data_IF_793379434136
#
_entry.id   IF_793379434136
#
_cell.length_a   1.000
_cell.length_b   1.000
_cell.length_c   1.000
_cell.angle_alpha   90.00
_cell.angle_beta   90.00
_cell.angle_gamma   90.00
#
_symmetry.space_group_name_H-M   'P 1'
#
loop_
_entity.id
_entity.type
_entity.pdbx_description
1 polymer ?
#
# COMPACT_ATOMS: atom_id res chain seq x y z
N UNK A 1 -50.52 19.28 -61.05
CA UNK A 1 -49.23 20.28 -60.63
C UNK A 1 -48.54 19.52 -59.48
N UNK A 2 -47.48 18.68 -60.33
CA UNK A 2 -46.51 18.85 -60.87
C UNK A 2 -45.04 19.02 -59.74
N UNK A 3 -44.64 18.33 -58.64
CA UNK A 3 -43.07 18.38 -58.91
C UNK A 3 -42.36 16.74 -59.37
N UNK A 4 -42.19 16.91 -61.04
CA UNK A 4 -41.47 16.71 -61.11
C UNK A 4 -39.88 15.79 -60.66
N UNK A 5 -39.63 14.74 -60.85
CA UNK A 5 -38.35 13.79 -60.74
C UNK A 5 -36.72 14.60 -61.07
N UNK A 6 -35.81 13.84 -59.87
CA UNK A 6 -34.70 13.96 -60.24
C UNK A 6 -33.75 12.03 -59.72
N UNK A 7 -33.44 11.91 -61.05
CA UNK A 7 -32.31 10.92 -60.56
C UNK A 7 -31.50 11.10 -61.62
N UNK A 8 -30.32 10.62 -60.66
CA UNK A 8 -28.76 10.30 -61.69
C UNK A 8 -28.28 11.55 -61.82
N UNK A 9 -26.62 11.17 -61.99
CA UNK A 9 -25.53 10.15 -61.58
C UNK A 9 -24.39 10.59 -61.51
N UNK A 10 -23.37 10.01 -61.03
CA UNK A 10 -21.58 10.47 -61.42
C UNK A 10 -20.88 11.65 -60.70
N UNK A 11 -20.26 11.01 -59.27
CA UNK A 11 -19.00 9.91 -59.20
C UNK A 11 -17.59 10.43 -59.77
N UNK A 12 -16.46 11.06 -59.61
CA UNK A 12 -15.04 10.83 -59.60
C UNK A 12 -14.40 11.35 -58.25
N UNK A 13 -14.13 10.13 -57.23
CA UNK A 13 -12.82 9.29 -57.60
C UNK A 13 -11.86 10.59 -57.23
N UNK A 14 -10.84 10.89 -55.81
CA UNK A 14 -9.51 10.42 -55.56
C UNK A 14 -9.12 9.77 -54.48
N UNK A 15 -8.35 9.03 -54.67
CA UNK A 15 -7.97 7.79 -54.01
C UNK A 15 -6.37 8.34 -53.89
N UNK A 16 -6.24 8.18 -52.23
CA UNK A 16 -4.73 8.03 -51.43
C UNK A 16 -4.90 8.35 -50.63
N UNK A 17 -4.27 7.43 -49.55
CA UNK A 17 -3.39 6.11 -49.41
C UNK A 17 -3.48 5.73 -47.66
N UNK A 18 -3.69 4.66 -46.89
CA UNK A 18 -3.16 3.42 -46.95
C UNK A 18 -2.86 3.55 -45.60
N UNK A 19 -3.29 2.48 -44.85
CA UNK A 19 -2.49 1.72 -43.50
C UNK A 19 -3.11 1.93 -42.35
N UNK A 20 -3.74 1.01 -42.10
CA UNK A 20 -3.22 0.53 -40.46
C UNK A 20 -4.29 0.49 -39.39
N UNK A 21 -5.37 -0.69 -39.17
CA UNK A 21 -6.04 -1.29 -38.03
C UNK A 21 -4.45 -1.45 -37.02
N UNK A 22 -5.17 -1.05 -35.60
CA UNK A 22 -4.65 -1.53 -34.47
C UNK A 22 -5.96 -1.15 -33.88
N UNK A 23 -6.40 -2.23 -32.99
CA UNK A 23 -7.14 -2.00 -31.90
C UNK A 23 -6.36 -1.52 -30.76
N UNK A 24 -7.01 -0.84 -30.17
CA UNK A 24 -6.13 -0.60 -28.51
C UNK A 24 -7.49 -1.20 -27.48
N UNK A 25 -6.74 -2.06 -27.28
CA UNK A 25 -7.08 -2.82 -25.92
C UNK A 25 -7.71 -1.29 -24.88
N UNK A 26 -8.71 -1.70 -24.20
CA UNK A 26 -9.38 -0.60 -22.57
C UNK A 26 -8.50 -1.40 -21.75
N UNK A 27 -7.33 -0.80 -21.44
CA UNK A 27 -6.63 -1.69 -20.65
C UNK A 27 -6.52 -0.34 -19.39
N UNK A 28 -7.26 -0.84 -18.36
CA UNK A 28 -7.48 0.06 -17.06
C UNK A 28 -5.98 0.56 -17.19
N UNK A 29 -6.26 2.04 -16.78
CA UNK A 29 -5.32 3.34 -16.53
C UNK A 29 -4.94 2.62 -14.93
N UNK A 30 -4.30 1.84 -14.48
CA UNK A 30 -3.29 2.16 -13.45
C UNK A 30 -2.14 2.53 -13.51
N UNK A 31 -1.21 3.67 -14.25
CA UNK A 31 -0.19 3.77 -14.84
C UNK A 31 -0.21 5.42 -14.10
N UNK A 32 0.31 5.19 -12.92
CA UNK A 32 1.06 6.84 -12.29
C UNK A 32 1.94 6.82 -13.58
N UNK A 33 1.99 7.80 -14.26
CA UNK A 33 3.00 8.61 -15.56
C UNK A 33 3.93 8.98 -14.15
N UNK A 34 5.05 9.04 -14.35
CA UNK A 34 6.52 9.86 -13.47
C UNK A 34 5.80 11.18 -13.65
N UNK A 35 5.46 12.10 -12.73
CA UNK A 35 5.53 13.68 -12.79
C UNK A 35 7.05 14.35 -12.97
N UNK A 36 7.09 14.69 -13.49
CA UNK A 36 7.88 15.51 -13.85
C UNK A 36 8.27 16.81 -12.64
N UNK A 37 8.84 16.60 -11.31
CA UNK A 37 9.33 17.15 -10.45
C UNK A 37 8.61 17.09 -9.38
N UNK A 38 8.58 15.88 -8.73
CA UNK A 38 7.19 15.06 -7.69
C UNK A 38 7.65 15.96 -6.94
N UNK A 39 6.47 16.80 -6.23
CA UNK A 39 6.37 17.20 -4.82
C UNK A 39 5.52 15.45 -4.05
N UNK A 40 6.17 15.63 -3.11
CA UNK A 40 6.40 14.43 -2.12
C UNK A 40 4.74 14.09 -1.83
N UNK A 41 4.37 12.57 -1.42
CA UNK A 41 2.69 12.28 -1.58
C UNK A 41 3.04 10.85 -0.50
N UNK A 42 1.85 11.14 0.19
CA UNK A 42 1.94 9.89 1.33
C UNK A 42 0.22 9.58 0.90
N UNK A 43 -0.16 8.59 1.06
CA UNK A 43 -1.36 7.96 0.98
C UNK A 43 -1.37 6.38 2.09
N UNK A 44 -2.39 6.84 2.73
CA UNK A 44 -2.33 5.33 3.76
C UNK A 44 -4.21 4.62 3.60
N UNK A 45 -4.52 3.45 3.84
CA UNK A 45 -5.61 2.74 3.40
C UNK A 45 -5.96 1.98 3.92
N UNK A 46 -7.42 1.25 4.79
CA UNK A 46 -7.07 0.06 6.44
C UNK A 46 -7.46 -0.59 5.21
N UNK A 47 -8.62 -0.92 4.59
CA UNK A 47 -8.90 -1.58 3.60
C UNK A 47 -8.96 -1.39 1.74
N UNK A 48 -8.24 -2.19 1.31
CA UNK A 48 -8.54 -2.29 -0.21
C UNK A 48 -9.31 -3.52 -0.67
N UNK A 49 -10.12 -3.72 -0.86
CA UNK A 49 -10.91 -5.23 -1.65
C UNK A 49 -11.35 -5.23 -3.13
N UNK A 50 -10.93 -6.21 -3.66
CA UNK A 50 -11.24 -6.13 -4.92
C UNK A 50 -11.38 -7.70 -5.53
N UNK A 51 -12.74 -7.69 -5.08
CA UNK A 51 -13.50 -9.53 -5.44
C UNK A 51 -14.66 -9.44 -6.08
N UNK A 52 -14.57 -10.94 -6.66
CA UNK A 52 -15.08 -11.14 -8.07
C UNK A 52 -16.09 -11.87 -7.35
N UNK A 53 -17.50 -11.61 -7.24
CA UNK A 53 -18.38 -12.53 -6.88
C UNK A 53 -19.34 -13.73 -8.47
N UNK A 54 -19.21 -14.32 -8.45
CA UNK A 54 -19.71 -15.94 -9.07
C UNK A 54 -21.19 -15.93 -9.00
N UNK A 55 -22.12 -15.08 -10.19
CA UNK A 55 -23.97 -15.96 -9.57
C UNK A 55 -23.90 -17.46 -9.96
N UNK A 56 -25.11 -17.92 -9.68
CA UNK A 56 -25.49 -19.36 -9.34
C UNK A 56 -25.35 -19.94 -11.04
N UNK A 57 -25.32 -18.82 -11.94
CA UNK A 57 -24.86 -19.67 -13.84
C UNK A 57 -23.97 -19.45 -13.81
N UNK A 58 -22.71 -18.71 -13.50
CA UNK A 58 -21.33 -18.98 -12.91
C UNK A 58 -20.68 -18.04 -14.72
N UNK A 59 -21.92 -17.73 -14.98
CA UNK A 59 -21.57 -16.87 -16.28
C UNK A 59 -21.32 -15.37 -16.33
N UNK A 60 -21.81 -14.51 -15.10
CA UNK A 60 -21.75 -13.25 -14.95
C UNK A 60 -21.34 -13.14 -13.33
N UNK A 61 -19.79 -12.65 -13.37
CA UNK A 61 -19.22 -12.40 -12.24
C UNK A 61 -19.63 -11.11 -12.15
N UNK A 62 -19.79 -10.54 -10.53
CA UNK A 62 -19.98 -9.32 -10.32
C UNK A 62 -18.79 -8.72 -9.54
N UNK A 63 -18.23 -7.39 -10.19
CA UNK A 63 -17.12 -6.92 -9.09
C UNK A 63 -17.32 -6.26 -8.16
N UNK A 64 -16.75 -6.73 -7.33
CA UNK A 64 -16.62 -5.52 -6.00
C UNK A 64 -15.49 -5.21 -5.68
N UNK A 65 -15.10 -3.81 -5.93
CA UNK A 65 -14.33 -2.60 -5.43
C UNK A 65 -14.38 -2.11 -4.37
N UNK A 66 -13.96 -1.82 -3.02
CA UNK A 66 -14.09 -0.86 -1.81
C UNK A 66 -12.99 -0.55 -1.45
N UNK A 67 -13.16 0.53 -1.08
CA UNK A 67 -11.59 0.88 -0.43
C UNK A 67 -12.17 2.07 0.48
N UNK A 68 -11.59 1.44 2.01
CA UNK A 68 -12.18 2.53 2.76
C UNK A 68 -10.88 3.44 3.65
N UNK A 69 -11.48 4.03 4.65
CA UNK A 69 -10.43 5.19 5.24
C UNK A 69 -9.19 5.03 4.00
N UNK A 70 -9.22 5.80 2.86
CA UNK A 70 -8.32 5.96 2.07
C UNK A 70 -8.04 7.35 1.89
N UNK A 71 -6.75 8.17 2.41
CA UNK A 71 -6.54 9.45 2.99
C UNK A 71 -4.91 9.61 1.83
N UNK A 72 -5.34 10.47 1.22
CA UNK A 72 -4.03 10.90 0.40
C UNK A 72 -3.71 12.53 1.04
N UNK A 73 -2.29 12.73 0.95
CA UNK A 73 -1.81 14.07 1.29
C UNK A 73 -0.95 14.13 0.20
N UNK A 74 -1.23 14.85 -1.46
CA UNK A 74 -0.32 15.19 -2.01
C UNK A 74 0.14 16.66 -1.71
N UNK A 75 1.45 16.61 -2.38
CA UNK A 75 2.21 18.31 -2.47
C UNK A 75 2.78 18.57 -1.14
N UNK A 76 3.43 19.89 -0.84
CA UNK A 76 3.80 20.02 0.31
C UNK A 76 2.93 20.74 1.32
N UNK A 77 3.24 20.59 2.69
CA UNK A 77 2.35 20.80 3.38
C UNK A 77 1.13 20.17 3.44
N UNK A 78 0.55 19.35 3.17
CA UNK A 78 -0.28 18.79 3.38
C UNK A 78 -0.58 17.60 4.35
N UNK A 79 -1.55 17.41 5.29
CA UNK A 79 -2.13 16.00 6.18
C UNK A 79 -3.28 15.95 6.02
N UNK A 80 -3.65 14.72 6.15
CA UNK A 80 -5.25 14.13 5.90
C UNK A 80 -5.25 12.85 6.54
N UNK A 81 -6.33 12.78 7.81
CA UNK A 81 -7.00 11.73 8.97
C UNK A 81 -8.14 11.23 8.25
N UNK A 82 -8.14 9.91 8.55
CA UNK A 82 -9.85 9.44 8.78
C UNK A 82 -9.59 8.42 9.76
N UNK A 83 -10.96 8.40 10.32
CA UNK A 83 -11.19 7.28 11.47
C UNK A 83 -12.37 6.55 11.09
N UNK A 84 -12.61 5.50 10.84
CA UNK A 84 -13.97 4.13 10.70
C UNK A 84 -14.06 3.36 11.84
N UNK A 85 -15.03 3.13 11.74
CA UNK A 85 -15.34 2.02 12.73
C UNK A 85 -16.25 0.55 12.21
N UNK A 86 -17.05 0.82 11.19
CA UNK A 86 -18.04 0.15 10.56
C UNK A 86 -18.00 0.72 9.19
N UNK A 87 -18.11 -0.28 7.92
CA UNK A 87 -18.28 -0.22 6.79
C UNK A 87 -19.20 -1.41 6.02
N UNK A 88 -20.26 -0.50 6.04
CA UNK A 88 -21.30 -1.11 4.77
C UNK A 88 -21.39 -1.32 3.59
N UNK A 89 -20.93 -2.14 2.56
CA UNK A 89 -21.12 -1.61 1.27
C UNK A 89 -22.62 -2.33 0.62
N UNK A 90 -23.13 -1.16 -0.37
CA UNK A 90 -24.48 -1.55 -0.54
C UNK A 90 -24.61 -2.23 -1.57
N UNK A 91 -24.74 -3.74 -1.44
CA UNK A 91 -25.63 -4.25 -2.85
C UNK A 91 -24.94 -5.44 -3.77
N UNK A 92 -24.96 -6.56 -3.23
CA UNK A 92 -24.58 -8.03 -4.37
C UNK A 92 -25.55 -9.11 -3.48
N UNK A 93 -26.24 -8.76 -2.18
CA UNK A 93 -27.07 -9.62 -1.78
C UNK A 93 -28.69 -9.35 -2.27
N UNK A 94 -29.05 -9.20 -3.26
CA UNK A 94 -30.84 -8.67 -3.23
C UNK A 94 -30.81 -7.05 -2.87
N UNK A 95 -29.70 -6.43 -2.75
CA UNK A 95 -29.67 -5.24 -2.57
C UNK A 95 -29.95 -4.79 -0.92
N UNK A 96 -29.37 -5.88 0.00
CA UNK A 96 -28.90 -5.82 1.27
C UNK A 96 -28.08 -5.41 1.74
N UNK A 97 -27.37 -4.23 2.14
CA UNK A 97 -26.42 -3.90 2.98
C UNK A 97 -25.82 -5.19 3.47
N UNK A 98 -24.23 -5.46 3.27
CA UNK A 98 -23.23 -6.46 4.12
C UNK A 98 -22.43 -5.52 4.63
N UNK A 99 -22.40 -5.91 5.71
CA UNK A 99 -20.85 -5.45 6.34
C UNK A 99 -19.06 -5.91 5.64
N UNK A 100 -18.58 -5.19 5.27
CA UNK A 100 -17.19 -6.06 4.61
C UNK A 100 -16.27 -6.14 5.96
N UNK A 101 -16.33 -4.94 6.59
CA UNK A 101 -15.40 -4.59 7.82
C UNK A 101 -16.04 -4.03 9.18
N UNK A 102 -15.60 -4.60 10.41
CA UNK A 102 -16.11 -4.29 11.53
C UNK A 102 -14.62 -4.03 12.15
N UNK A 103 -14.62 -2.93 12.69
CA UNK A 103 -13.36 -2.57 13.64
C UNK A 103 -13.70 -1.65 15.02
N UNK A 104 -12.85 -1.45 15.88
CA UNK A 104 -13.22 -0.64 17.24
C UNK A 104 -11.74 0.22 17.15
N UNK A 105 -10.74 0.29 16.43
CA UNK A 105 -10.12 1.61 15.40
C UNK A 105 -9.68 0.97 14.00
N UNK A 106 -9.93 1.92 13.31
CA UNK A 106 -9.34 2.14 12.07
C UNK A 106 -8.91 3.38 11.27
N UNK A 107 -7.77 3.46 11.88
CA UNK A 107 -7.28 4.82 11.11
C UNK A 107 -6.10 5.12 10.45
N UNK A 108 -6.28 5.92 9.55
CA UNK A 108 -5.53 6.14 8.29
C UNK A 108 -5.35 7.32 8.54
N UNK A 109 -3.76 8.05 8.30
CA UNK A 109 -3.01 9.64 8.37
C UNK A 109 -1.61 9.16 7.54
N UNK A 110 -2.22 10.37 6.64
CA UNK A 110 -1.08 10.85 5.27
C UNK A 110 -0.47 12.29 5.68
N UNK A 111 0.61 12.14 5.57
CA UNK A 111 1.58 13.63 6.20
C UNK A 111 2.19 14.15 4.81
N UNK A 112 2.52 15.27 4.85
CA UNK A 112 3.56 15.39 3.51
C UNK A 112 4.17 16.85 3.80
N UNK A 113 5.39 16.96 4.58
CA UNK A 113 5.71 18.75 5.22
C UNK A 113 6.82 18.57 4.76
N UNK A 114 7.58 19.63 5.41
CA UNK A 114 9.49 19.90 5.07
C UNK A 114 10.59 19.14 5.49
N UNK A 115 10.17 17.76 6.75
CA UNK A 115 10.94 16.62 6.50
C UNK A 115 10.81 15.42 6.02
N UNK A 116 9.71 15.49 5.28
CA UNK A 116 9.48 14.69 4.19
C UNK A 116 7.93 14.23 4.13
N UNK A 117 7.72 12.67 3.70
CA UNK A 117 6.05 12.72 3.50
C UNK A 117 6.49 10.97 4.65
N UNK A 118 5.03 10.92 4.87
CA UNK A 118 4.54 9.83 6.15
C UNK A 118 3.74 9.61 5.84
N UNK A 119 2.56 7.87 6.12
CA UNK A 119 1.86 7.35 6.31
C UNK A 119 1.53 6.17 7.15
N UNK A 120 0.52 5.81 8.07
CA UNK A 120 0.55 5.32 8.41
C UNK A 120 -1.20 4.89 8.75
N UNK A 121 -1.17 3.66 8.41
CA UNK A 121 -2.52 3.17 8.68
C UNK A 121 -2.38 2.23 10.07
N UNK A 122 -3.67 2.28 11.31
CA UNK A 122 -4.15 1.07 11.92
C UNK A 122 -5.04 0.71 12.14
N UNK A 123 -5.16 -0.93 12.99
CA UNK A 123 -6.69 -1.81 12.75
C UNK A 123 -6.49 -2.34 14.06
N UNK A 124 -7.44 -2.27 14.75
CA UNK A 124 -8.20 -2.65 16.36
C UNK A 124 -8.98 -3.35 16.23
N UNK A 125 -9.02 -4.66 17.02
CA UNK A 125 -10.56 -5.75 17.06
C UNK A 125 -10.95 -6.11 15.49
N UNK A 126 -10.15 -6.07 14.42
CA UNK A 126 -10.76 -5.97 13.18
C UNK A 126 -11.66 -7.73 12.85
N UNK A 127 -12.28 -7.46 12.21
CA UNK A 127 -13.83 -8.39 11.67
C UNK A 127 -13.62 -8.22 9.97
N UNK A 128 -13.17 -9.03 8.88
CA UNK A 128 -13.31 -9.15 7.98
C UNK A 128 -14.33 -10.15 7.60
N UNK A 129 -15.48 -10.05 6.44
CA UNK A 129 -16.59 -10.75 6.11
C UNK A 129 -16.57 -10.68 4.52
N UNK A 130 -16.89 -11.79 3.92
CA UNK A 130 -16.97 -11.65 2.61
C UNK A 130 -18.63 -12.34 2.43
N UNK A 131 -18.93 -12.04 0.79
CA UNK A 131 -20.57 -12.65 0.26
C UNK A 131 -20.39 -13.75 0.60
N UNK A 132 -21.93 -14.51 0.53
CA UNK A 132 -21.39 -16.03 0.13
C UNK A 132 -21.47 -16.69 1.21
N UNK A 133 -20.48 -16.13 2.26
CA UNK A 133 -20.18 -16.90 3.67
C UNK A 133 -21.33 -16.71 4.94
N UNK A 134 -22.17 -17.92 5.47
CA UNK A 134 -23.40 -17.14 6.03
C UNK A 134 -23.08 -17.35 7.38
N UNK A 135 -21.77 -17.61 8.40
CA UNK A 135 -21.71 -17.53 9.47
C UNK A 135 -20.83 -17.44 10.40
N UNK A 136 -19.07 -16.99 9.75
CA UNK A 136 -17.90 -16.61 10.63
C UNK A 136 -17.35 -15.89 9.62
N UNK A 137 -16.60 -14.26 10.49
CA UNK A 137 -15.77 -13.75 9.93
C UNK A 137 -15.03 -14.43 8.76
N UNK A 138 -14.60 -14.39 8.04
CA UNK A 138 -13.53 -14.67 7.11
C UNK A 138 -12.25 -14.29 7.86
N UNK A 139 -11.86 -13.32 8.21
CA UNK A 139 -10.34 -13.18 9.28
C UNK A 139 -10.62 -12.45 10.80
N UNK A 140 -10.39 -12.94 11.58
CA UNK A 140 -10.32 -12.29 13.19
C UNK A 140 -9.36 -11.52 13.23
N UNK A 141 -8.81 -10.35 13.98
CA UNK A 141 -7.48 -9.64 14.08
C UNK A 141 -7.14 -8.76 15.62
N UNK A 142 -6.43 -8.98 16.22
CA UNK A 142 -6.44 -8.26 17.23
C UNK A 142 -5.79 -6.85 17.15
N UNK A 143 -4.25 -6.52 16.63
CA UNK A 143 -4.22 -5.01 15.88
C UNK A 143 -3.07 -5.82 14.74
N UNK A 144 -3.28 -4.72 13.97
CA UNK A 144 -2.26 -4.79 12.66
C UNK A 144 -1.44 -3.23 12.71
N UNK A 145 -0.91 -2.95 12.01
CA UNK A 145 -0.63 -1.72 11.58
C UNK A 145 0.59 -1.77 10.26
N UNK A 146 0.86 -0.30 9.56
CA UNK A 146 1.49 -0.31 8.44
C UNK A 146 2.27 1.12 8.44
N UNK A 147 3.53 1.11 7.91
CA UNK A 147 4.23 2.15 8.10
C UNK A 147 5.16 2.36 7.32
N UNK A 148 4.94 4.09 6.27
CA UNK A 148 5.93 4.07 5.47
C UNK A 148 6.57 5.50 5.98
N UNK A 149 7.58 5.71 6.00
CA UNK A 149 8.40 7.10 6.47
C UNK A 149 9.54 7.25 5.39
N UNK A 150 9.24 8.32 4.17
CA UNK A 150 10.15 8.53 3.36
C UNK A 150 10.95 10.11 3.70
N UNK A 151 11.65 10.18 4.88
CA UNK A 151 12.29 11.71 5.02
C UNK A 151 13.31 12.20 3.82
N UNK A 152 13.28 13.39 3.78
CA UNK A 152 13.98 14.30 3.29
C UNK A 152 15.57 14.34 3.20
N UNK A 153 16.13 13.27 2.00
CA UNK A 153 17.83 12.97 2.23
C UNK A 153 17.96 12.06 2.92
N UNK A 154 16.98 11.35 3.64
CA UNK A 154 17.29 9.79 4.40
C UNK A 154 16.54 8.41 3.36
N UNK A 155 16.89 7.38 3.81
CA UNK A 155 16.39 6.29 3.04
C UNK A 155 14.95 6.08 4.04
N UNK A 156 14.62 5.38 3.09
CA UNK A 156 12.84 4.91 3.06
C UNK A 156 12.78 3.88 3.83
N UNK A 157 11.57 3.87 4.45
CA UNK A 157 11.39 2.73 5.68
C UNK A 157 10.14 2.51 5.45
N UNK A 158 10.02 1.25 5.34
CA UNK A 158 8.76 0.55 5.58
C UNK A 158 8.42 -0.41 7.06
N UNK A 159 7.73 -0.63 7.37
CA UNK A 159 7.32 -1.08 8.24
C UNK A 159 5.90 -1.60 8.74
N UNK A 160 5.72 -2.62 9.54
CA UNK A 160 4.60 -3.30 9.87
C UNK A 160 4.19 -4.06 11.32
N UNK A 161 3.19 -3.86 11.72
CA UNK A 161 3.21 -4.45 13.18
C UNK A 161 1.85 -5.75 12.80
N UNK A 162 2.49 -6.90 13.43
CA UNK A 162 1.53 -7.75 13.49
C UNK A 162 1.21 -9.07 14.71
N UNK A 163 -0.04 -9.65 14.64
CA UNK A 163 -0.28 -10.23 16.06
C UNK A 163 0.63 -11.82 15.70
N UNK A 164 0.84 -12.44 16.68
CA UNK A 164 1.25 -13.27 16.89
C UNK A 164 0.47 -14.91 16.32
N UNK A 165 -0.62 -14.35 15.99
CA UNK A 165 -2.09 -15.54 15.65
C UNK A 165 -3.08 -14.55 15.14
N UNK A 166 -4.00 -15.08 14.22
CA UNK A 166 -5.30 -14.50 13.35
C UNK A 166 -6.07 -15.89 13.51
N UNK A 167 -7.47 -15.39 13.68
CA UNK A 167 -8.49 -16.16 13.68
C UNK A 167 -9.14 -16.22 12.10
N UNK A 168 -9.02 -17.46 11.31
CA UNK A 168 -9.61 -17.30 10.18
C UNK A 168 -10.81 -18.65 10.07
N UNK A 169 -12.16 -17.35 9.73
CA UNK A 169 -12.93 -18.66 9.60
C UNK A 169 -13.17 -19.24 11.54
N UNK A 170 -12.82 -18.97 12.23
CA UNK A 170 -12.90 -19.50 13.38
C UNK A 170 -12.00 -20.16 13.68
N UNK A 171 -10.86 -20.65 13.17
CA UNK A 171 -9.25 -21.26 13.15
C UNK A 171 -8.64 -20.61 13.85
N UNK A 172 -7.76 -20.59 14.88
CA UNK A 172 -6.76 -19.87 15.38
C UNK A 172 -5.63 -20.50 14.72
N UNK A 173 -5.14 -19.57 13.59
CA UNK A 173 -3.62 -20.12 12.67
C UNK A 173 -2.44 -18.55 12.98
N UNK A 174 -1.71 -19.24 13.71
CA UNK A 174 -0.06 -18.43 13.70
C UNK A 174 0.60 -17.25 12.51
N UNK A 175 0.48 -16.15 13.06
CA UNK A 175 0.75 -15.04 11.75
C UNK A 175 2.47 -15.36 12.07
N UNK A 176 3.28 -15.47 10.98
CA UNK A 176 4.34 -15.17 11.10
C UNK A 176 4.64 -13.57 10.52
N UNK A 177 5.94 -12.91 10.77
CA UNK A 177 6.56 -11.90 10.79
C UNK A 177 6.39 -11.52 9.11
N UNK A 178 6.92 -12.41 8.67
CA UNK A 178 6.37 -12.04 6.72
C UNK A 178 6.31 -14.17 6.18
N UNK A 179 5.75 -13.95 4.89
CA UNK A 179 5.14 -14.76 4.14
C UNK A 179 4.14 -15.69 3.71
N UNK A 180 3.88 -16.76 3.33
CA UNK A 180 2.10 -16.84 2.65
C UNK A 180 1.78 -18.23 3.55
N UNK A 181 0.71 -17.87 4.49
CA UNK A 181 -0.13 -19.22 5.03
C UNK A 181 -1.13 -19.79 4.28
N UNK A 182 -1.04 -20.84 4.25
CA UNK A 182 -2.35 -21.50 3.30
C UNK A 182 -3.72 -22.19 4.16
N UNK A 183 -4.31 -21.85 4.58
CA UNK A 183 -5.57 -22.22 5.43
C UNK A 183 -6.50 -23.04 4.76
N UNK A 184 -6.95 -24.26 4.78
CA UNK A 184 -7.91 -24.72 3.88
C UNK A 184 -8.85 -24.70 4.98
N UNK A 185 -10.14 -24.42 4.04
CA UNK A 185 -11.43 -24.31 4.67
C UNK A 185 -12.40 -25.22 4.31
N UNK A 186 -12.41 -26.47 5.21
CA UNK A 186 -13.43 -27.87 4.82
C UNK A 186 -14.86 -27.26 4.22
N UNK A 187 -14.97 -27.92 2.82
CA UNK A 187 -16.58 -27.56 2.40
C UNK A 187 -16.36 -26.53 1.46
N UNK A 188 -15.53 -25.32 1.64
CA UNK A 188 -15.63 -23.90 1.69
C UNK A 188 -14.30 -23.62 0.03
N UNK A 189 -13.58 -24.01 0.62
CA UNK A 189 -12.39 -23.63 -0.40
C UNK A 189 -10.63 -23.26 0.20
N UNK A 190 -9.99 -22.36 -0.09
CA UNK A 190 -8.90 -22.39 0.26
C UNK A 190 -9.01 -21.06 0.53
N UNK A 191 -7.91 -20.36 1.78
CA UNK A 191 -7.88 -19.17 1.99
C UNK A 191 -5.74 -18.78 1.92
N UNK A 192 -5.47 -18.11 0.93
CA UNK A 192 -4.12 -17.66 1.18
C UNK A 192 -3.81 -16.56 1.52
N UNK A 193 -3.03 -16.50 2.91
CA UNK A 193 -2.71 -15.39 3.65
C UNK A 193 -1.42 -14.82 3.37
N UNK A 194 -0.92 -13.44 2.86
CA UNK A 194 0.87 -13.23 1.73
C UNK A 194 0.89 -11.94 3.50
N UNK A 195 1.96 -12.69 4.64
CA UNK A 195 1.81 -11.38 5.38
C UNK A 195 3.43 -10.63 5.67
N UNK A 196 2.79 -9.23 6.05
CA UNK A 196 3.60 -8.28 5.54
C UNK A 196 4.69 -7.97 4.86
N UNK A 197 4.00 -7.30 3.62
CA UNK A 197 4.54 -6.94 2.77
C UNK A 197 5.28 -5.35 2.89
N UNK A 198 6.61 -5.37 2.68
CA UNK A 198 7.08 -4.44 3.05
C UNK A 198 8.01 -4.21 1.39
N UNK A 199 8.08 -2.52 0.98
CA UNK A 199 9.13 -2.29 -0.55
C UNK A 199 9.37 -0.95 -0.01
N UNK A 200 10.70 -1.11 -0.25
CA UNK A 200 11.38 0.28 -0.32
C UNK A 200 12.42 0.42 -1.36
N UNK A 201 12.39 1.58 -2.31
CA UNK A 201 13.20 1.63 -3.48
C UNK A 201 13.85 3.24 -2.79
N UNK A 202 14.55 3.70 -4.11
CA UNK A 202 14.64 5.20 -3.92
C UNK A 202 14.07 6.08 -3.92
N UNK A 203 14.10 6.59 -3.15
CA UNK A 203 12.94 7.80 -2.39
C UNK A 203 11.20 7.54 -2.17
N UNK A 204 11.04 5.68 -2.20
CA UNK A 204 9.50 5.67 -1.82
C UNK A 204 9.54 4.37 -0.72
N UNK A 205 8.93 3.89 -0.17
CA UNK A 205 8.50 2.87 0.91
C UNK A 205 6.97 2.58 0.81
N UNK A 206 6.86 1.28 1.00
CA UNK A 206 5.33 1.19 0.77
C UNK A 206 5.55 -0.25 1.85
N UNK A 207 3.94 -0.33 3.03
CA UNK A 207 4.10 -1.15 3.59
C UNK A 207 2.37 -2.17 4.04
N UNK A 208 2.16 -3.25 3.68
CA UNK A 208 1.14 -3.96 3.83
C UNK A 208 0.92 -4.48 4.64
N UNK A 209 0.49 -4.58 5.88
CA UNK A 209 0.43 -5.34 7.28
C UNK A 209 -0.30 -6.90 6.91
N UNK A 210 -1.34 -6.81 6.04
CA UNK A 210 -1.95 -8.00 6.06
C UNK A 210 -2.78 -8.02 3.97
N UNK A 211 -2.23 -9.26 3.17
CA UNK A 211 -2.60 -9.19 1.98
C UNK A 211 -3.50 -10.74 2.00
N UNK A 212 -5.00 -10.83 1.75
CA UNK A 212 -5.02 -12.16 1.58
C UNK A 212 -5.90 -12.41 -0.11
N UNK A 213 -5.22 -13.33 -0.52
CA UNK A 213 -5.69 -13.85 -2.03
C UNK A 213 -6.97 -15.33 -1.30
N UNK A 214 -8.16 -15.27 -1.71
CA UNK A 214 -9.30 -15.77 -1.47
C UNK A 214 -9.31 -16.17 -2.61
N UNK A 215 -9.86 -17.24 -2.53
CA UNK A 215 -10.50 -18.63 -3.48
C UNK A 215 -11.57 -19.70 -3.19
N UNK A 216 -12.76 -18.94 -2.71
CA UNK A 216 -13.69 -19.91 -2.04
C UNK A 216 -14.46 -20.63 -3.30
N UNK A 217 -15.02 -21.54 -3.57
CA UNK A 217 -16.15 -22.57 -4.41
C UNK A 217 -16.30 -23.44 -3.39
N UNK A 218 -17.76 -23.02 -3.01
CA UNK A 218 -18.35 -23.93 -2.59
C UNK A 218 -18.74 -25.47 -3.21
N UNK A 219 -18.45 -26.45 -3.46
CA UNK A 219 -18.58 -27.48 -4.27
C UNK A 219 -20.16 -27.50 -4.38
N UNK A 220 -20.40 -27.25 -5.32
CA UNK A 220 -22.07 -27.98 -5.82
C UNK A 220 -23.37 -27.50 -4.72
N UNK A 221 -22.98 -26.26 -3.74
CA UNK A 221 -24.01 -25.75 -3.20
C UNK A 221 -25.26 -24.76 -3.70
N UNK A 222 -24.88 -24.75 -5.03
CA UNK A 222 -25.84 -23.62 -5.87
C UNK A 222 -25.66 -22.01 -4.85
N UNK A 223 -24.30 -21.69 -4.25
CA UNK A 223 -23.68 -20.52 -3.77
C UNK A 223 -22.81 -19.93 -4.47
N UNK A 224 -22.49 -18.81 -4.62
CA UNK A 224 -21.80 -18.23 -5.05
C UNK A 224 -20.73 -18.09 -4.64
N UNK A 225 -19.75 -18.11 -5.36
CA UNK A 225 -17.91 -18.56 -5.55
C UNK A 225 -17.40 -16.72 -5.16
N UNK A 226 -16.65 -16.85 -4.68
CA UNK A 226 -16.17 -15.37 -4.10
C UNK A 226 -14.31 -16.00 -4.63
N UNK A 227 -13.86 -15.06 -5.38
CA UNK A 227 -12.28 -15.27 -5.55
C UNK A 227 -11.42 -13.71 -5.91
N UNK A 228 -10.83 -13.24 -4.83
CA UNK A 228 -10.60 -11.92 -5.23
C UNK A 228 -9.21 -11.57 -4.27
N UNK A 229 -8.46 -10.30 -3.85
CA UNK A 229 -7.62 -9.97 -2.70
C UNK A 229 -8.54 -8.96 -1.77
N UNK A 230 -8.17 -9.12 -0.88
CA UNK A 230 -8.06 -8.13 0.14
C UNK A 230 -6.68 -6.94 1.02
N UNK A 231 -6.48 -6.58 0.98
CA UNK A 231 -5.66 -5.18 1.63
C UNK A 231 -5.79 -4.75 2.86
N UNK A 232 -5.44 -4.99 3.77
CA UNK A 232 -5.87 -5.03 5.41
C UNK A 232 -4.59 -3.92 5.69
N UNK A 233 -4.73 -2.52 6.31
CA UNK A 233 -3.38 -1.96 6.82
C UNK A 233 -2.52 -1.47 5.63
N UNK A 234 -2.83 -0.64 4.76
CA UNK A 234 -1.66 -0.14 3.65
C UNK A 234 -1.23 1.24 3.99
N UNK A 235 -0.06 2.12 3.94
CA UNK A 235 0.44 2.98 4.00
C UNK A 235 1.79 2.97 2.96
N UNK A 236 1.71 4.22 2.08
CA UNK A 236 2.97 4.28 1.01
C UNK A 236 3.10 5.87 1.13
N UNK A 237 4.37 6.29 1.01
CA UNK A 237 5.10 7.43 0.63
C UNK A 237 6.49 7.55 -0.16
N UNK A 238 6.47 8.67 -1.12
CA UNK A 238 7.25 8.82 -2.00
C UNK A 238 7.49 10.31 -1.27
N UNK A 239 9.25 10.11 -1.60
CA UNK A 239 10.16 11.50 -1.06
C UNK A 239 10.22 12.84 -1.85
N UNK A 240 10.00 13.70 -1.60
CA UNK A 240 9.71 15.35 -2.70
C UNK A 240 11.18 15.02 -3.06
N UNK A 241 11.12 15.43 -4.26
CA UNK A 241 12.45 15.72 -5.65
C UNK A 241 12.52 16.87 -5.04
N UNK A 242 14.10 16.88 -4.83
CA UNK A 242 14.94 18.06 -4.20
C UNK A 242 16.50 17.02 -2.80
N UNK A 243 16.23 15.93 -2.64
CA UNK A 243 17.07 15.79 -2.30
C UNK A 243 18.18 15.51 -3.23
N UNK A 244 19.65 15.90 -3.27
CA UNK A 244 20.72 15.47 -3.87
C UNK A 244 21.38 14.22 -4.05
N UNK A 245 20.94 13.66 -5.07
CA UNK A 245 21.35 12.18 -5.65
C UNK A 245 22.60 12.27 -5.16
N UNK A 246 23.23 11.48 -4.42
CA UNK A 246 24.86 10.84 -4.05
C UNK A 246 24.75 9.98 -5.12
N UNK A 247 24.88 10.52 -6.83
CA UNK A 247 25.44 9.70 -7.82
C UNK A 247 27.13 9.31 -7.02
N UNK A 248 27.45 8.27 -6.82
CA UNK A 248 28.45 7.48 -7.03
C UNK A 248 28.46 7.61 -8.46
N UNK A 249 29.54 8.48 -8.88
CA UNK A 249 30.24 8.52 -10.32
C UNK A 249 31.34 7.54 -10.28
N UNK A 250 30.78 5.54 -10.78
CA UNK A 250 32.17 5.16 -11.71
C UNK A 250 32.42 5.91 -12.58
N UNK A 251 33.63 6.74 -12.34
CA UNK A 251 34.66 7.29 -12.95
C UNK A 251 34.49 6.19 -14.10
N UNK A 252 34.51 6.20 -15.50
CA UNK A 252 35.25 5.85 -16.83
C UNK A 252 36.47 6.13 -16.95
N UNK A 253 37.22 5.35 -16.89
CA UNK A 253 38.66 5.70 -17.33
C UNK A 253 38.90 5.93 -18.86
N UNK A 254 39.61 7.10 -18.92
CA UNK A 254 40.23 7.86 -20.34
C UNK A 254 41.64 8.27 -19.89
N UNK A 255 42.61 7.24 -20.51
CA UNK A 255 43.98 7.70 -20.30
C UNK A 255 44.37 8.78 -21.02
N UNK A 256 44.87 9.72 -20.57
CA UNK A 256 46.14 10.10 -20.93
C UNK A 256 47.71 10.36 -19.90
N UNK A 257 48.47 10.25 -20.03
CA UNK A 257 49.75 10.47 -19.24
C UNK A 257 50.56 11.71 -19.61
N UNK A 258 51.19 12.52 -18.66
CA UNK A 258 51.94 12.33 -17.46
C UNK A 258 52.43 13.22 -16.55
N UNK A 259 52.48 13.16 -15.41
CA UNK A 259 53.96 12.97 -15.02
C UNK A 259 54.17 13.15 -13.43
N UNK A 260 54.77 12.34 -12.77
CA UNK A 260 54.89 11.80 -11.51
C UNK A 260 55.94 12.90 -10.53
N UNK A 261 55.81 12.62 -9.40
CA UNK A 261 56.41 11.80 -8.57
C UNK A 261 55.77 11.03 -7.07
N UNK A 262 55.19 9.89 -7.51
CA UNK A 262 55.48 8.68 -6.43
C UNK A 262 55.36 9.36 -4.75
N UNK A 263 54.61 9.19 -4.45
CA UNK A 263 54.78 8.89 -3.09
C UNK A 263 53.47 7.75 -2.26
N UNK A 264 54.17 6.29 -2.18
CA UNK A 264 53.90 5.58 -2.09
C UNK A 264 53.57 5.55 -0.71
N UNK A 265 52.30 5.71 -0.25
CA UNK A 265 51.86 5.32 1.66
C UNK A 265 50.65 3.82 1.82
N UNK A 266 51.49 2.76 1.12
CA UNK A 266 50.83 1.61 1.41
C UNK A 266 51.19 1.25 3.31
N UNK A 267 49.51 0.89 3.77
CA UNK A 267 50.09 0.75 4.70
C UNK A 267 49.14 1.05 6.12
N UNK A 268 47.63 0.54 6.57
CA UNK A 268 47.16 0.89 7.64
C UNK A 268 47.82 0.62 8.38
N UNK A 269 46.94 2.14 9.60
CA UNK A 269 47.87 2.37 10.92
C UNK A 269 46.84 3.36 11.60
N UNK A 270 46.37 2.53 12.24
CA UNK A 270 45.27 3.04 14.05
C UNK A 270 45.99 4.54 14.30
N UNK A 271 44.06 5.14 14.46
CA UNK A 271 43.91 6.33 14.62
C UNK A 271 42.55 6.20 14.95
N UNK A 272 42.16 5.83 15.58
CA UNK A 272 40.69 5.06 16.83
C UNK A 272 41.68 5.00 17.92
N UNK A 273 41.53 5.82 19.10
CA UNK A 273 40.04 5.60 20.17
C UNK A 273 39.98 6.97 20.45
N UNK A 274 39.38 8.34 19.98
CA UNK A 274 38.60 9.01 20.50
C UNK A 274 37.48 9.61 20.25
N UNK A 275 36.57 8.76 20.17
CA UNK A 275 35.22 8.98 19.94
C UNK A 275 34.41 7.98 21.02
N UNK A 276 35.15 7.62 21.97
CA UNK A 276 33.98 7.07 23.16
C UNK A 276 34.43 7.96 24.62
N UNK A 277 33.50 9.27 24.57
CA UNK A 277 33.85 10.10 25.46
C UNK A 277 32.25 11.41 25.83
N UNK A 278 31.44 11.26 24.89
CA UNK A 278 30.68 12.44 25.19
C UNK A 278 29.27 12.49 25.35
N UNK A 279 29.05 10.57 26.04
CA UNK A 279 26.93 10.28 25.85
C UNK A 279 27.04 10.88 27.54
N UNK A 280 27.52 10.70 28.65
CA UNK A 280 27.43 10.97 29.90
C UNK A 280 26.67 11.98 30.09
N UNK A 281 27.19 13.03 30.13
CA UNK A 281 26.71 14.20 30.75
C UNK A 281 24.93 14.60 30.29
N UNK A 282 24.93 14.55 29.29
CA UNK A 282 23.55 14.74 28.52
C UNK A 282 21.89 13.84 29.51
N UNK A 283 22.77 12.50 29.66
CA UNK A 283 21.67 11.35 30.97
C UNK A 283 21.34 11.70 32.14
N UNK A 284 22.23 12.45 32.78
CA UNK A 284 22.60 13.37 34.33
C UNK A 284 21.39 14.11 34.24
N UNK A 285 21.13 15.39 33.48
CA UNK A 285 20.61 16.47 33.39
C UNK A 285 19.10 16.46 32.86
N UNK A 286 19.02 15.49 32.25
CA UNK A 286 17.61 14.54 31.78
C UNK A 286 16.66 14.20 32.98
N UNK A 287 17.58 13.29 33.49
CA UNK A 287 16.66 12.46 34.39
C UNK A 287 16.20 13.52 35.98
N UNK A 288 16.72 14.78 35.92
CA UNK A 288 16.52 15.43 37.42
C UNK A 288 15.02 16.06 36.88
N UNK A 289 14.78 16.52 35.44
CA UNK A 289 13.51 17.08 35.33
C UNK A 289 12.46 16.45 35.38
N UNK A 290 12.30 14.69 34.99
CA UNK A 290 11.82 14.06 35.06
C UNK A 290 10.51 13.55 36.62
N UNK A 291 11.97 13.60 37.44
CA UNK A 291 11.87 13.76 38.63
C UNK A 291 11.13 14.59 39.39
N UNK A 292 11.56 15.72 39.10
CA UNK A 292 10.67 17.15 39.70
C UNK A 292 9.02 17.04 39.28
N UNK A 293 9.11 16.61 38.10
CA UNK A 293 7.57 16.98 37.77
C UNK A 293 6.37 15.94 38.08
N UNK A 294 7.30 14.54 38.67
CA UNK A 294 6.41 13.61 39.11
C UNK A 294 6.49 14.06 40.72
N UNK A 295 7.02 14.78 41.06
CA UNK A 295 6.76 14.97 42.83
C UNK A 295 5.72 15.96 42.38
N UNK A 296 5.54 17.17 41.69
CA UNK A 296 4.58 18.10 41.90
C UNK A 296 3.32 17.53 41.64
N UNK A 297 2.92 16.57 40.96
CA UNK A 297 1.95 15.74 40.58
C UNK A 297 1.26 14.68 41.81
N UNK A 298 1.71 14.74 42.67
CA UNK A 298 1.62 13.78 43.78
C UNK A 298 1.45 14.22 45.59
N UNK A 299 2.10 15.91 45.30
CA UNK A 299 1.49 16.65 45.80
C UNK A 299 0.38 18.26 45.29
N UNK A 300 -0.68 17.82 44.71
CA UNK A 300 -1.56 18.31 43.85
C UNK A 300 -3.09 17.56 43.97
#
# INVERSE_FOLDING_TARGET
>A
MNHTARRAAATLLTTAALMAQAALPAAHADESAPAAGGEGAASAAVLRAGLEVSLLDGTLGVPLNATLNEVQAPGRATEARETLLTATLDGVDEGRPFELLRADVADATATVDADGSFAETSLAAAQVTVPGLPMRPLIELDAIAARAHCPLGGTPVAETDMPAAATVFGQEVPLTVEGSVNVPVPGVGEVTLDLSRTETSQGAAAASALDLSISVNPLNLDIAGVTGTLTLAEASCETPAGAPRTQTVSEEETEEAEDAPEMAATGGGSATPYVIGGGVGLLVAGAATVLVARHRRRTA
#
